data_IF_433501848330
#
_entry.id   IF_433501848330
#
_cell.length_a   1.000
_cell.length_b   1.000
_cell.length_c   1.000
_cell.angle_alpha   90.00
_cell.angle_beta   90.00
_cell.angle_gamma   90.00
#
_symmetry.space_group_name_H-M   'P 1'
#
loop_
_entity.id
_entity.type
_entity.pdbx_description
1 polymer ?
#
# COMPACT_ATOMS: atom_id res chain seq x y z
N UNK A 1 3.65 -25.11 -8.03
CA UNK A 1 5.19 -24.59 -8.78
C UNK A 1 5.40 -23.68 -10.09
N UNK A 2 3.91 -24.46 -10.87
CA UNK A 2 3.61 -24.24 -12.35
C UNK A 2 3.16 -22.55 -12.12
N UNK A 3 2.21 -22.04 -11.55
CA UNK A 3 1.73 -20.59 -11.63
C UNK A 3 2.32 -19.70 -11.73
N UNK A 4 3.63 -19.56 -11.12
CA UNK A 4 4.88 -18.59 -10.96
C UNK A 4 5.46 -18.09 -12.29
N UNK A 5 5.71 -19.22 -12.99
CA UNK A 5 5.91 -19.33 -14.34
C UNK A 5 5.20 -18.45 -15.49
N UNK A 6 3.94 -18.84 -15.28
CA UNK A 6 3.13 -18.37 -16.16
C UNK A 6 2.39 -16.96 -16.22
N UNK A 7 2.89 -16.75 -14.71
CA UNK A 7 2.49 -14.85 -14.10
C UNK A 7 3.80 -14.23 -14.72
N UNK A 8 5.13 -14.79 -14.38
CA UNK A 8 6.25 -14.15 -14.99
C UNK A 8 6.03 -14.08 -16.74
N UNK A 9 5.62 -14.63 -17.47
CA UNK A 9 5.78 -14.90 -19.10
C UNK A 9 4.50 -14.08 -19.21
N UNK A 10 3.42 -14.24 -18.70
CA UNK A 10 2.77 -12.82 -19.10
C UNK A 10 3.06 -11.26 -18.86
N UNK A 11 3.56 -10.97 -17.80
CA UNK A 11 4.27 -9.76 -17.77
C UNK A 11 5.35 -9.90 -18.89
N UNK A 12 6.33 -10.47 -18.81
CA UNK A 12 6.87 -10.43 -20.02
C UNK A 12 6.43 -10.08 -21.53
N UNK A 13 5.04 -10.57 -21.83
CA UNK A 13 4.41 -10.60 -22.98
C UNK A 13 4.16 -9.10 -22.87
N UNK A 14 3.48 -8.40 -21.41
CA UNK A 14 3.48 -7.49 -21.77
C UNK A 14 3.67 -6.39 -22.02
N UNK A 15 5.24 -6.28 -21.20
CA UNK A 15 6.56 -5.20 -21.34
C UNK A 15 7.14 -5.69 -23.09
N UNK A 16 7.16 -6.82 -23.59
CA UNK A 16 7.41 -7.07 -25.16
C UNK A 16 6.16 -6.03 -26.10
N UNK A 17 5.09 -6.48 -25.50
CA UNK A 17 3.90 -5.76 -26.27
C UNK A 17 3.80 -4.15 -26.34
N UNK A 18 4.63 -3.08 -25.01
CA UNK A 18 4.59 -2.37 -25.58
C UNK A 18 5.74 -1.55 -25.79
N UNK A 19 6.81 -2.40 -25.25
CA UNK A 19 8.28 -2.16 -26.19
C UNK A 19 8.34 -2.03 -27.92
N UNK A 20 6.81 -3.33 -28.74
CA UNK A 20 6.77 -2.90 -30.01
C UNK A 20 5.71 -2.19 -30.39
N UNK A 21 5.37 -1.54 -29.51
CA UNK A 21 4.30 -0.31 -29.63
C UNK A 21 4.83 0.58 -29.55
N UNK A 22 5.91 1.05 -28.95
CA UNK A 22 6.40 2.10 -29.11
C UNK A 22 7.54 2.12 -30.28
N UNK A 23 8.24 1.01 -30.77
CA UNK A 23 8.89 0.91 -31.85
C UNK A 23 7.94 1.08 -33.22
N UNK A 24 6.71 0.79 -32.90
CA UNK A 24 6.11 0.55 -33.92
C UNK A 24 5.94 2.32 -34.53
N UNK A 25 5.08 2.94 -33.19
CA UNK A 25 5.05 4.56 -33.57
C UNK A 25 6.47 4.96 -33.74
N UNK A 26 7.37 5.21 -33.07
CA UNK A 26 8.42 5.31 -34.04
C UNK A 26 8.94 5.30 -34.97
N UNK A 27 8.51 4.30 -35.39
CA UNK A 27 8.97 3.93 -36.69
C UNK A 27 7.73 4.83 -37.85
N UNK A 28 6.54 4.78 -37.79
CA UNK A 28 5.82 5.38 -38.40
C UNK A 28 5.59 6.89 -37.96
N UNK A 29 6.21 7.37 -37.17
CA UNK A 29 6.53 8.73 -37.22
C UNK A 29 7.56 9.36 -38.17
N UNK A 30 8.65 8.19 -38.17
CA UNK A 30 9.72 8.64 -38.97
C UNK A 30 9.37 8.83 -39.99
N UNK A 31 8.42 8.07 -40.66
CA UNK A 31 7.93 7.84 -42.28
C UNK A 31 6.94 8.87 -42.19
N UNK A 32 6.00 9.22 -41.26
CA UNK A 32 5.37 10.80 -41.28
C UNK A 32 5.95 11.68 -41.63
N UNK A 33 7.29 11.81 -41.06
CA UNK A 33 8.54 13.31 -41.07
C UNK A 33 8.96 13.19 -42.75
N UNK A 34 9.01 12.23 -43.20
CA UNK A 34 9.59 12.72 -44.58
C UNK A 34 8.00 12.57 -45.65
N UNK A 35 7.27 13.10 -45.42
CA UNK A 35 6.32 13.45 -45.76
C UNK A 35 5.85 15.10 -46.10
N UNK A 36 5.47 15.81 -46.49
CA UNK A 36 5.10 16.95 -47.11
C UNK A 36 4.01 17.32 -46.30
N UNK A 37 3.98 19.01 -45.59
CA UNK A 37 2.86 19.79 -45.23
C UNK A 37 2.79 19.29 -43.71
N UNK A 38 1.30 19.61 -42.93
CA UNK A 38 1.24 19.29 -41.94
C UNK A 38 1.44 17.50 -41.10
N UNK A 39 1.26 16.40 -41.99
CA UNK A 39 1.87 15.25 -41.63
C UNK A 39 2.98 15.11 -41.60
N UNK A 40 4.24 15.57 -42.15
CA UNK A 40 5.53 15.58 -42.17
C UNK A 40 5.64 16.55 -40.71
N UNK A 41 4.80 17.66 -40.15
CA UNK A 41 5.09 18.52 -38.85
C UNK A 41 4.66 17.98 -37.62
N UNK A 42 3.34 16.68 -37.56
CA UNK A 42 3.26 15.69 -36.96
C UNK A 42 4.01 14.54 -36.36
N UNK A 43 5.05 14.09 -37.68
CA UNK A 43 6.04 13.35 -37.61
C UNK A 43 7.08 13.71 -36.71
N UNK A 44 7.66 14.86 -37.39
CA UNK A 44 8.55 15.86 -36.14
C UNK A 44 8.33 15.72 -35.03
N UNK A 45 7.20 16.42 -34.92
CA UNK A 45 6.62 16.66 -33.25
C UNK A 45 6.53 15.58 -32.78
N UNK A 46 5.91 14.56 -32.91
CA UNK A 46 6.00 13.07 -32.08
C UNK A 46 7.37 12.67 -32.04
N UNK A 47 8.58 12.66 -32.98
CA UNK A 47 9.80 12.10 -32.71
C UNK A 47 10.55 12.89 -31.69
N UNK A 48 10.01 14.58 -31.77
CA UNK A 48 10.45 15.19 -30.64
C UNK A 48 10.00 14.55 -29.62
N UNK A 49 8.98 14.56 -28.52
CA UNK A 49 8.45 13.72 -27.93
C UNK A 49 8.56 12.73 -27.51
N UNK A 50 9.18 11.76 -28.31
CA UNK A 50 9.22 10.20 -28.00
C UNK A 50 10.72 10.15 -27.69
N UNK A 51 11.84 10.84 -28.39
CA UNK A 51 12.99 11.49 -28.11
C UNK A 51 13.39 11.95 -26.26
N UNK A 52 12.63 12.82 -26.04
CA UNK A 52 12.46 13.14 -25.08
C UNK A 52 11.64 12.46 -23.96
N UNK A 53 10.42 12.04 -24.11
CA UNK A 53 9.94 11.19 -23.16
C UNK A 53 11.03 9.99 -23.08
N UNK A 54 11.77 9.46 -23.55
CA UNK A 54 12.87 7.91 -23.79
C UNK A 54 13.99 8.99 -22.32
N UNK A 55 14.23 9.93 -22.71
CA UNK A 55 15.25 10.34 -22.05
C UNK A 55 14.85 11.19 -20.49
N UNK A 56 13.69 11.21 -20.32
CA UNK A 56 12.61 11.86 -19.25
C UNK A 56 12.81 10.85 -18.46
N UNK A 57 11.90 9.45 -19.01
CA UNK A 57 12.16 8.25 -18.30
C UNK A 57 13.33 7.18 -18.06
N UNK A 58 14.48 7.50 -17.92
CA UNK A 58 15.58 7.13 -17.72
C UNK A 58 15.91 7.87 -16.44
N UNK A 59 15.81 9.50 -16.42
CA UNK A 59 15.84 9.70 -15.45
C UNK A 59 14.79 9.68 -14.50
N UNK A 60 13.41 9.75 -14.17
CA UNK A 60 12.61 9.74 -13.73
C UNK A 60 12.85 7.80 -13.29
N UNK A 61 13.48 7.07 -13.70
CA UNK A 61 14.02 5.65 -13.41
C UNK A 61 14.81 5.93 -11.83
N UNK A 62 16.04 6.68 -12.32
CA UNK A 62 17.13 6.55 -11.58
C UNK A 62 16.82 7.51 -10.20
N UNK A 63 15.71 8.39 -10.43
CA UNK A 63 15.12 9.14 -9.45
C UNK A 63 13.98 8.49 -8.70
N UNK A 64 13.00 7.31 -8.95
CA UNK A 64 12.12 6.37 -8.72
C UNK A 64 12.11 5.27 -7.77
N UNK A 65 13.68 5.01 -7.84
CA UNK A 65 13.93 4.04 -6.63
C UNK A 65 14.11 4.43 -5.16
N UNK A 66 12.95 3.53 -4.32
CA UNK A 66 12.78 4.06 -2.89
C UNK A 66 14.15 4.01 -1.68
N UNK A 67 14.28 4.93 -1.55
CA UNK A 67 15.54 4.90 -0.49
C UNK A 67 15.12 4.17 0.68
N UNK A 68 15.64 3.31 1.47
CA UNK A 68 15.30 2.98 2.34
C UNK A 68 16.14 2.80 3.42
N UNK A 69 15.54 3.55 4.66
CA UNK A 69 16.26 4.29 5.36
C UNK A 69 16.68 2.96 6.33
N UNK A 70 18.22 2.19 5.69
CA UNK A 70 19.49 1.96 6.68
C UNK A 70 19.45 2.70 7.95
N UNK A 71 18.97 2.38 8.83
CA UNK A 71 19.59 2.18 10.32
C UNK A 71 21.55 2.34 10.31
N UNK A 72 22.03 3.13 10.79
CA UNK A 72 23.58 2.81 10.87
C UNK A 72 24.43 1.42 11.48
N UNK A 73 24.33 0.67 10.94
CA UNK A 73 24.93 -0.88 11.05
C UNK A 73 25.10 -1.00 12.27
N UNK A 74 24.65 -1.33 13.36
CA UNK A 74 25.24 -1.67 14.86
C UNK A 74 26.87 -1.80 14.56
N UNK A 75 27.89 -1.28 15.31
CA UNK A 75 29.46 -1.64 15.25
C UNK A 75 29.53 -2.74 15.64
N UNK A 76 29.86 -3.78 14.78
CA UNK A 76 30.69 -5.20 14.65
C UNK A 76 31.19 -5.32 16.15
N UNK A 77 31.93 -4.67 16.29
CA UNK A 77 32.28 -4.53 17.79
C UNK A 77 31.17 -4.77 19.29
N UNK A 78 30.21 -3.97 19.11
CA UNK A 78 29.14 -4.38 20.19
C UNK A 78 28.27 -5.82 19.90
N UNK A 79 28.26 -6.37 18.74
CA UNK A 79 27.83 -7.90 18.19
C UNK A 79 29.40 -8.29 18.76
N UNK A 80 30.46 -8.78 18.37
CA UNK A 80 31.40 -9.55 19.55
C UNK A 80 31.51 -8.89 20.92
N UNK A 81 31.14 -7.80 21.31
CA UNK A 81 31.34 -7.58 22.78
C UNK A 81 30.35 -8.25 23.57
N UNK A 82 29.20 -8.36 23.09
CA UNK A 82 28.14 -8.77 23.31
C UNK A 82 28.02 -10.61 23.42
N UNK A 83 28.79 -11.36 22.50
CA UNK A 83 29.48 -12.75 22.45
C UNK A 83 30.18 -12.77 23.72
N UNK A 84 30.89 -11.99 23.90
CA UNK A 84 31.78 -12.81 24.50
C UNK A 84 31.64 -12.15 26.30
N UNK A 85 30.67 -11.73 26.64
CA UNK A 85 30.25 -11.67 27.78
C UNK A 85 28.49 -12.57 28.65
N UNK A 86 28.81 -13.40 28.27
CA UNK A 86 27.50 -14.80 28.45
C UNK A 86 28.37 -16.01 29.00
N UNK A 87 28.41 -16.16 30.46
CA UNK A 87 29.04 -17.50 31.24
C UNK A 87 28.17 -18.33 30.61
N UNK A 88 28.53 -19.84 30.57
CA UNK A 88 27.59 -20.93 29.92
C UNK A 88 27.54 -21.50 31.70
N UNK A 89 25.99 -21.53 31.60
CA UNK A 89 25.44 -22.40 32.79
C UNK A 89 24.17 -22.80 32.29
N UNK A 90 23.79 -24.28 32.15
CA UNK A 90 22.72 -25.03 31.55
C UNK A 90 21.85 -24.74 32.70
N UNK A 91 20.63 -24.20 31.90
CA UNK A 91 18.78 -24.84 32.28
C UNK A 91 17.99 -24.46 30.99
N UNK A 92 17.17 -25.43 30.60
CA UNK A 92 15.97 -25.47 29.96
C UNK A 92 15.12 -24.27 29.56
N UNK A 93 14.92 -24.25 28.53
CA UNK A 93 13.28 -23.43 27.52
C UNK A 93 14.05 -22.52 26.99
N UNK A 94 13.33 -22.58 25.68
CA UNK A 94 13.03 -21.32 24.98
C UNK A 94 13.72 -21.18 23.49
N UNK A 95 13.23 -22.05 22.47
CA UNK A 95 13.19 -22.30 20.95
C UNK A 95 13.95 -20.76 20.56
N UNK A 96 14.66 -20.73 19.18
CA UNK A 96 15.22 -19.29 19.18
C UNK A 96 14.98 -18.73 18.39
N UNK A 97 14.86 -16.94 18.63
CA UNK A 97 14.50 -15.94 17.84
C UNK A 97 15.64 -15.73 16.81
N UNK A 98 16.50 -16.40 16.40
CA UNK A 98 17.42 -16.04 15.24
C UNK A 98 17.24 -15.74 13.97
N UNK A 99 16.03 -16.43 13.52
CA UNK A 99 15.63 -16.53 12.04
C UNK A 99 15.03 -15.24 11.59
N UNK A 100 14.23 -14.41 12.83
CA UNK A 100 13.66 -13.05 12.59
C UNK A 100 14.86 -11.94 11.66
N UNK A 101 16.29 -12.06 12.39
CA UNK A 101 17.23 -11.22 12.43
C UNK A 101 17.70 -11.50 11.06
N UNK A 102 17.94 -12.68 10.46
CA UNK A 102 18.46 -13.07 9.43
C UNK A 102 17.47 -13.20 7.98
N UNK A 103 16.19 -12.73 8.32
CA UNK A 103 15.55 -12.32 7.27
C UNK A 103 16.28 -10.78 6.83
N UNK A 104 15.69 -10.03 8.09
CA UNK A 104 15.87 -8.85 8.44
C UNK A 104 16.94 -8.25 7.28
N UNK A 105 18.20 -9.17 7.50
CA UNK A 105 19.62 -8.50 7.21
C UNK A 105 19.59 -9.05 5.48
N UNK A 106 18.63 -9.95 4.78
CA UNK A 106 18.54 -10.53 3.25
C UNK A 106 17.58 -9.53 2.64
N UNK A 107 17.01 -8.31 3.32
CA UNK A 107 16.25 -7.38 2.95
C UNK A 107 16.87 -5.92 2.81
N UNK A 108 17.86 -6.17 3.36
CA UNK A 108 19.02 -5.41 3.10
C UNK A 108 20.51 -5.38 1.94
N UNK A 109 19.71 -5.86 0.89
CA UNK A 109 20.40 -6.00 -0.52
C UNK A 109 19.48 -4.99 -0.94
N UNK A 110 20.30 -3.86 -1.76
CA UNK A 110 21.95 -4.03 -2.73
C UNK A 110 22.17 -2.69 -2.30
N UNK A 111 22.90 -2.37 -1.08
CA UNK A 111 23.35 -0.65 -0.86
C UNK A 111 24.44 0.09 -1.72
N UNK A 112 24.74 -1.10 -2.80
CA UNK A 112 25.65 -0.62 -4.02
C UNK A 112 24.55 0.42 -4.87
N UNK A 113 23.57 -0.09 -5.27
CA UNK A 113 22.87 0.46 -5.80
C UNK A 113 22.24 2.10 -5.37
N UNK A 114 22.44 1.49 -4.18
CA UNK A 114 21.43 2.83 -3.35
C UNK A 114 22.81 4.20 -3.50
N UNK A 115 23.93 3.43 -2.92
CA UNK A 115 24.83 4.69 -2.90
C UNK A 115 25.34 5.42 -4.74
N UNK A 116 25.25 3.93 -5.58
CA UNK A 116 25.21 4.98 -6.81
C UNK A 116 24.55 5.77 -7.38
N UNK A 117 23.08 5.64 -6.99
CA UNK A 117 22.03 6.13 -6.79
C UNK A 117 22.18 7.67 -6.64
N UNK A 118 22.54 7.50 -5.09
CA UNK A 118 22.95 8.77 -4.23
C UNK A 118 23.83 10.03 -4.93
N UNK A 119 25.16 9.10 -5.16
CA UNK A 119 26.27 9.88 -5.59
C UNK A 119 26.04 10.17 -7.17
N UNK A 120 24.87 9.29 -7.75
CA UNK A 120 24.49 10.25 -9.19
C UNK A 120 23.59 11.06 -9.47
N UNK A 121 22.86 10.98 -8.41
CA UNK A 121 21.47 12.04 -8.03
C UNK A 121 22.15 13.39 -7.46
N UNK A 122 23.32 13.26 -6.31
CA UNK A 122 24.03 14.32 -6.28
C UNK A 122 24.86 14.98 -7.14
N UNK A 123 25.07 14.69 -7.60
CA UNK A 123 26.49 14.72 -9.23
C UNK A 123 25.02 15.20 -10.51
N UNK A 124 24.44 14.70 -10.66
CA UNK A 124 23.28 15.58 -11.62
C UNK A 124 22.69 16.60 -11.10
N UNK A 125 22.35 16.36 -9.80
CA UNK A 125 21.04 17.88 -9.31
C UNK A 125 22.71 19.12 -9.44
N UNK A 126 23.81 18.41 -8.53
CA UNK A 126 24.89 19.99 -8.51
C UNK A 126 25.42 19.99 -9.86
N UNK A 127 25.41 19.24 -11.21
CA UNK A 127 26.27 19.24 -12.18
C UNK A 127 24.82 20.16 -13.08
N UNK A 128 23.74 19.85 -12.61
CA UNK A 128 22.25 20.71 -13.22
C UNK A 128 22.14 21.90 -12.31
N UNK A 129 22.54 22.35 -11.33
CA UNK A 129 22.34 23.72 -10.76
C UNK A 129 23.57 24.79 -11.27
N UNK A 130 24.90 23.86 -11.32
CA UNK A 130 25.54 24.99 -12.12
C UNK A 130 25.50 25.57 -13.81
N UNK A 131 24.97 24.36 -14.58
CA UNK A 131 24.68 24.54 -16.03
C UNK A 131 23.35 25.12 -15.91
N UNK A 132 22.61 25.22 -15.38
CA UNK A 132 21.36 25.90 -15.76
C UNK A 132 21.24 26.89 -16.82
N UNK A 133 22.22 27.80 -17.31
CA UNK A 133 22.40 28.74 -17.88
C UNK A 133 22.27 28.10 -19.59
N UNK A 134 23.66 26.90 -19.46
CA UNK A 134 23.36 26.53 -20.78
C UNK A 134 22.09 25.65 -21.33
N UNK A 135 21.28 25.73 -20.70
CA UNK A 135 19.78 25.16 -21.40
C UNK A 135 19.20 26.01 -22.16
N UNK A 136 19.10 27.31 -21.63
CA UNK A 136 18.91 28.76 -22.52
C UNK A 136 19.14 28.43 -24.17
N UNK A 137 20.80 28.25 -23.97
CA UNK A 137 21.29 28.38 -25.09
C UNK A 137 20.76 27.09 -26.31
N UNK A 138 21.05 25.89 -24.93
CA UNK A 138 21.10 24.73 -25.54
C UNK A 138 19.09 24.68 -26.45
N UNK A 139 18.51 25.24 -25.76
CA UNK A 139 17.31 25.84 -26.41
C UNK A 139 17.18 26.07 -27.64
N UNK A 140 17.96 27.30 -27.57
CA UNK A 140 18.59 28.47 -28.54
C UNK A 140 18.80 27.41 -29.93
N UNK A 141 19.48 26.63 -29.69
CA UNK A 141 20.50 25.82 -30.67
C UNK A 141 20.03 24.58 -31.35
N UNK A 142 19.16 24.60 -30.58
CA UNK A 142 17.82 23.62 -30.85
C UNK A 142 16.60 23.72 -31.94
N UNK A 143 16.26 24.74 -31.52
CA UNK A 143 15.06 25.91 -32.25
C UNK A 143 15.86 26.28 -34.15
N UNK A 144 16.88 26.59 -33.77
CA UNK A 144 17.95 26.81 -35.02
C UNK A 144 17.82 25.80 -36.01
N UNK A 145 18.50 24.56 -34.99
CA UNK A 145 18.25 23.31 -35.83
C UNK A 145 17.21 23.12 -36.77
N UNK A 146 16.27 22.96 -35.40
CA UNK A 146 14.59 22.74 -36.52
C UNK A 146 14.48 23.94 -37.08
N UNK A 147 14.56 25.05 -37.56
CA UNK A 147 14.38 26.02 -38.40
C UNK A 147 15.45 25.77 -39.48
N UNK A 148 16.56 25.16 -39.21
CA UNK A 148 17.56 24.68 -41.07
C UNK A 148 16.89 23.31 -41.26
N UNK A 149 16.79 22.80 -40.05
CA UNK A 149 16.43 20.89 -41.10
C UNK A 149 14.98 20.47 -41.07
N UNK A 150 13.89 20.88 -40.52
CA UNK A 150 12.72 20.86 -40.63
C UNK A 150 11.71 21.59 -41.73
N UNK A 151 12.64 21.09 -43.29
CA UNK A 151 12.15 21.25 -44.01
C UNK A 151 10.27 20.53 -44.55
N UNK A 152 9.55 20.95 -43.80
CA UNK A 152 8.30 20.54 -44.25
C UNK A 152 7.05 21.01 -44.92
N UNK A 153 7.29 22.43 -44.80
CA UNK A 153 6.68 22.93 -46.20
C UNK A 153 6.85 23.22 -46.95
N UNK A 154 6.44 22.70 -48.39
CA UNK A 154 7.42 23.14 -49.45
C UNK A 154 5.90 24.60 -50.11
N UNK A 155 6.09 25.59 -50.15
CA UNK A 155 5.10 27.01 -51.04
C UNK A 155 5.01 25.93 -52.46
N UNK A 156 4.42 26.13 -53.37
CA UNK A 156 4.93 26.17 -54.56
C UNK A 156 5.15 27.31 -55.08
N UNK A 157 6.77 27.54 -55.65
CA UNK A 157 7.62 28.16 -56.10
C UNK A 157 8.58 29.21 -55.03
N UNK A 158 7.88 28.54 -53.74
CA UNK A 158 9.15 29.17 -52.67
C UNK A 158 10.32 28.25 -52.09
N UNK A 159 10.84 28.62 -51.30
CA UNK A 159 11.57 27.80 -50.54
C UNK A 159 11.04 27.15 -49.51
N UNK A 160 11.44 26.32 -49.33
CA UNK A 160 11.17 25.05 -47.90
C UNK A 160 11.22 25.86 -46.65
N UNK A 161 10.21 25.79 -45.84
CA UNK A 161 10.26 26.08 -44.13
C UNK A 161 9.81 24.98 -43.16
N UNK A 162 10.05 25.61 -41.71
CA UNK A 162 9.70 24.54 -40.79
C UNK A 162 8.21 25.09 -40.11
N UNK A 163 7.51 25.94 -40.56
CA UNK A 163 6.74 26.40 -40.28
C UNK A 163 6.51 26.80 -38.84
N UNK A 164 5.93 26.75 -37.76
CA UNK A 164 5.64 26.87 -36.44
C UNK A 164 6.82 25.98 -35.16
N UNK A 165 7.20 24.54 -36.49
CA UNK A 165 8.10 23.81 -35.36
C UNK A 165 9.39 24.46 -34.41
N UNK A 166 10.21 25.10 -35.36
CA UNK A 166 10.79 26.18 -34.42
C UNK A 166 10.38 26.31 -32.97
N UNK A 167 8.93 26.83 -33.02
CA UNK A 167 9.12 27.48 -31.74
C UNK A 167 8.14 26.47 -30.97
N UNK A 168 7.36 25.65 -31.30
CA UNK A 168 6.52 24.15 -30.72
C UNK A 168 7.64 23.34 -30.19
N UNK A 169 8.55 23.35 -30.84
CA UNK A 169 9.71 22.16 -30.90
C UNK A 169 10.17 22.22 -29.42
N UNK A 170 11.18 22.97 -28.86
CA UNK A 170 11.40 23.22 -27.90
C UNK A 170 10.41 23.00 -26.57
N UNK A 171 9.07 23.41 -26.58
CA UNK A 171 8.02 23.24 -25.67
C UNK A 171 7.79 21.59 -25.57
N UNK A 172 7.51 20.78 -26.78
CA UNK A 172 7.24 19.74 -27.24
C UNK A 172 8.66 19.06 -26.50
N UNK A 173 9.78 19.54 -26.73
CA UNK A 173 11.08 18.59 -25.87
C UNK A 173 10.97 18.83 -23.94
N UNK A 174 10.69 19.81 -23.65
CA UNK A 174 10.15 19.63 -22.15
C UNK A 174 9.13 19.25 -21.61
N UNK A 175 7.98 18.85 -22.50
CA UNK A 175 6.90 18.35 -22.24
C UNK A 175 7.18 17.16 -22.21
N UNK A 176 7.95 16.20 -23.22
CA UNK A 176 7.86 15.01 -23.34
C UNK A 176 8.96 14.20 -22.07
N UNK A 177 10.08 15.67 -21.78
CA UNK A 177 10.61 14.95 -20.74
C UNK A 177 10.64 15.12 -19.65
N UNK A 178 9.16 16.28 -19.00
CA UNK A 178 8.47 16.26 -17.85
C UNK A 178 7.58 14.84 -17.73
N UNK A 179 6.93 14.70 -18.79
CA UNK A 179 5.45 13.33 -18.90
C UNK A 179 6.60 12.20 -19.00
N UNK A 180 7.86 11.86 -19.59
CA UNK A 180 9.16 10.39 -19.44
C UNK A 180 9.26 10.31 -17.90
N UNK A 181 9.61 11.69 -17.82
CA UNK A 181 10.07 11.59 -15.68
C UNK A 181 8.84 11.00 -15.39
N UNK A 182 7.19 11.85 -14.97
CA UNK A 182 7.03 11.44 -14.01
C UNK A 182 6.27 10.15 -14.06
N UNK A 183 6.05 9.89 -15.29
CA UNK A 183 5.36 8.94 -15.81
C UNK A 183 6.29 6.92 -14.86
N UNK A 184 8.03 7.36 -15.69
CA UNK A 184 8.77 6.28 -14.97
C UNK A 184 9.16 6.41 -13.56
N UNK A 185 9.19 7.62 -13.22
CA UNK A 185 9.34 8.23 -11.53
C UNK A 185 8.06 7.30 -10.85
N UNK A 186 6.63 7.65 -10.87
CA UNK A 186 5.89 6.96 -10.16
C UNK A 186 5.48 5.73 -10.45
N UNK A 187 5.75 5.04 -11.54
CA UNK A 187 6.18 3.60 -11.74
C UNK A 187 6.50 3.10 -11.70
N UNK A 188 8.40 3.55 -11.23
CA UNK A 188 9.01 2.78 -10.64
C UNK A 188 8.67 2.38 -9.06
N UNK A 189 8.39 3.84 -8.48
CA UNK A 189 8.22 3.98 -6.74
C UNK A 189 6.81 3.32 -6.62
N UNK A 190 6.11 3.18 -7.63
CA UNK A 190 4.97 1.99 -7.08
C UNK A 190 5.01 1.13 -7.22
N UNK A 191 5.45 0.00 -8.15
CA UNK A 191 5.90 -1.25 -8.62
C UNK A 191 7.05 -1.78 -7.52
N UNK A 192 7.74 -0.91 -6.87
CA UNK A 192 8.72 -1.23 -5.93
C UNK A 192 8.47 -1.51 -4.51
N UNK A 193 7.39 -0.32 -4.59
CA UNK A 193 6.50 -0.55 -2.89
C UNK A 193 5.72 -1.88 -2.69
N UNK A 194 5.36 -2.10 -4.00
CA UNK A 194 4.25 -3.05 -3.81
C UNK A 194 5.30 -4.46 -3.89
N UNK A 195 5.91 -4.29 -5.06
CA UNK A 195 7.45 -6.08 -4.96
C UNK A 195 7.72 -5.92 -3.44
N UNK A 196 8.14 -4.80 -2.43
CA UNK A 196 8.15 -4.86 -1.54
C UNK A 196 7.62 -5.24 0.15
N UNK A 197 6.47 -4.71 -0.43
CA UNK A 197 5.35 -5.00 0.44
C UNK A 197 5.52 -7.28 0.11
N UNK A 198 5.14 -7.26 -1.08
CA UNK A 198 4.54 -8.67 -1.26
C UNK A 198 5.72 -9.52 -1.23
N UNK A 199 7.39 -8.95 -1.02
CA UNK A 199 8.38 -9.91 -0.55
C UNK A 199 8.70 -9.70 0.99
N UNK A 200 7.99 -9.21 1.80
CA UNK A 200 7.78 -8.95 3.03
C UNK A 200 6.42 -9.48 3.43
N UNK A 201 5.67 -9.50 2.73
CA UNK A 201 4.55 -10.47 2.85
C UNK A 201 4.79 -12.09 2.74
N UNK A 202 5.50 -12.54 2.14
CA UNK A 202 6.15 -13.99 1.95
C UNK A 202 7.54 -13.95 2.76
N UNK A 203 8.25 -13.22 3.03
CA UNK A 203 9.26 -13.36 4.43
C UNK A 203 8.42 -13.49 5.48
N UNK A 204 7.61 -12.70 5.60
CA UNK A 204 6.59 -12.37 7.07
C UNK A 204 5.97 -13.77 7.11
N UNK A 205 4.98 -14.66 5.68
CA UNK A 205 5.11 -16.02 6.27
C UNK A 205 5.58 -17.39 6.66
N UNK A 206 5.81 -17.03 7.44
CA UNK A 206 5.84 -18.12 8.40
C UNK A 206 4.59 -18.89 7.33
N UNK A 207 4.63 -20.25 7.11
CA UNK A 207 3.60 -20.40 6.87
C UNK A 207 2.23 -20.89 7.74
N UNK A 208 1.05 -19.51 7.68
CA UNK A 208 0.27 -19.03 8.51
C UNK A 208 -0.37 -20.70 8.15
N UNK A 209 -1.27 -21.20 9.67
CA UNK A 209 -2.07 -22.27 9.99
C UNK A 209 -2.97 -22.66 8.45
N UNK A 210 -2.63 -23.36 7.66
CA UNK A 210 -3.65 -23.78 6.28
C UNK A 210 -4.63 -24.25 7.03
N UNK A 211 -5.94 -23.12 6.53
CA UNK A 211 -7.10 -23.09 7.05
C UNK A 211 -7.83 -25.26 6.89
N UNK A 212 -8.46 -25.44 7.52
CA UNK A 212 -9.32 -26.82 7.71
C UNK A 212 -10.01 -27.03 6.30
N UNK A 213 -10.61 -27.98 5.94
CA UNK A 213 -11.26 -27.91 4.93
C UNK A 213 -12.27 -27.16 4.85
N UNK A 214 -13.47 -27.14 5.94
CA UNK A 214 -14.65 -26.04 6.17
C UNK A 214 -14.68 -25.05 6.25
N UNK A 215 -13.39 -24.26 6.74
CA UNK A 215 -13.14 -22.95 6.65
C UNK A 215 -13.09 -22.10 5.10
N UNK A 216 -12.06 -23.21 4.48
CA UNK A 216 -11.73 -23.05 3.20
C UNK A 216 -12.83 -23.06 2.11
N UNK A 217 -13.37 -24.12 2.01
CA UNK A 217 -15.03 -24.05 1.57
C UNK A 217 -16.09 -22.47 1.89
N UNK A 218 -15.91 -21.97 3.38
CA UNK A 218 -16.59 -21.22 3.52
C UNK A 218 -15.79 -19.70 2.92
N UNK A 219 -14.19 -19.71 3.04
CA UNK A 219 -13.65 -18.65 2.16
C UNK A 219 -13.80 -18.77 0.45
N UNK A 220 -13.88 -19.75 0.17
CA UNK A 220 -14.33 -20.15 -1.37
C UNK A 220 -15.67 -19.24 -1.81
N UNK A 221 -16.42 -19.55 -0.14
CA UNK A 221 -17.82 -18.72 -1.03
C UNK A 221 -18.06 -17.43 -0.94
N UNK A 222 -17.31 -16.93 0.61
CA UNK A 222 -17.51 -15.29 0.33
C UNK A 222 -16.67 -14.87 -0.55
N UNK A 223 -15.44 -15.59 -1.37
CA UNK A 223 -14.52 -14.66 -2.25
C UNK A 223 -15.34 -14.47 -3.77
N UNK A 224 -16.43 -15.74 -3.82
CA UNK A 224 -16.94 -16.00 -5.02
C UNK A 224 -18.90 -14.93 -5.23
N UNK A 225 -18.74 -14.01 -4.47
CA UNK A 225 -19.82 -13.32 -4.21
C UNK A 225 -19.66 -11.83 -4.18
N UNK A 226 -19.12 -11.80 -5.71
CA UNK A 226 -18.86 -10.36 -6.70
C UNK A 226 -19.42 -9.11 -6.16
N UNK A 227 -18.63 -8.41 -5.73
CA UNK A 227 -18.82 -6.57 -5.41
C UNK A 227 -17.61 -5.55 -5.83
N UNK A 228 -18.00 -4.48 -6.38
CA UNK A 228 -16.78 -3.80 -6.85
C UNK A 228 -15.78 -3.63 -6.21
N UNK A 229 -15.88 -4.22 -4.44
CA UNK A 229 -14.12 -3.90 -3.56
C UNK A 229 -13.21 -4.85 -3.97
N UNK A 230 -13.29 -5.83 -4.64
CA UNK A 230 -12.86 -7.62 -4.44
C UNK A 230 -11.23 -7.82 -5.14
N UNK A 231 -10.59 -6.85 -4.93
CA UNK A 231 -9.46 -6.87 -4.94
C UNK A 231 -8.63 -7.79 -4.13
N UNK A 232 -8.62 -7.98 -2.83
CA UNK A 232 -8.73 -8.29 -1.65
C UNK A 232 -9.25 -10.04 -1.89
N UNK A 233 -10.38 -9.67 -1.70
CA UNK A 233 -11.46 -11.19 -2.05
C UNK A 233 -10.73 -12.17 -3.26
N UNK A 234 -10.66 -11.75 -4.58
CA UNK A 234 -9.95 -12.35 -5.99
C UNK A 234 -8.76 -12.53 -5.91
N UNK A 235 -7.93 -11.67 -4.84
CA UNK A 235 -6.40 -12.18 -4.83
C UNK A 235 -6.53 -13.37 -3.62
N UNK A 236 -7.22 -13.77 -2.69
CA UNK A 236 -7.40 -14.87 -1.86
C UNK A 236 -8.18 -15.93 -2.43
N UNK A 237 -9.06 -15.74 -3.78
CA UNK A 237 -9.88 -16.77 -4.35
C UNK A 237 -8.96 -17.46 -5.08
N UNK A 238 -7.82 -16.65 -5.57
CA UNK A 238 -6.87 -17.28 -6.33
C UNK A 238 -6.16 -18.24 -5.86
N UNK A 239 -5.88 -18.08 -4.61
CA UNK A 239 -4.92 -19.06 -3.55
C UNK A 239 -5.22 -20.47 -3.59
N UNK A 240 -4.59 -21.45 -4.10
CA UNK A 240 -5.09 -23.11 -3.61
C UNK A 240 -4.90 -23.34 -2.39
N UNK A 241 -4.31 -22.84 -1.41
CA UNK A 241 -4.26 -23.04 -0.02
C UNK A 241 -4.14 -21.46 0.69
N UNK A 242 -5.41 -21.03 1.30
CA UNK A 242 -6.02 -19.97 1.97
C UNK A 242 -5.35 -20.15 3.49
N UNK A 243 -5.06 -19.11 4.15
CA UNK A 243 -4.65 -19.01 5.70
C UNK A 243 -5.68 -18.65 6.67
N UNK A 244 -5.08 -18.49 7.77
CA UNK A 244 -6.01 -17.83 8.84
C UNK A 244 -5.76 -16.26 8.53
N UNK A 245 -4.80 -15.82 8.07
CA UNK A 245 -4.18 -14.34 8.12
C UNK A 245 -5.14 -14.19 6.80
N UNK A 246 -5.44 -14.91 5.62
CA UNK A 246 -6.40 -14.65 4.35
C UNK A 246 -7.55 -14.49 5.08
N UNK A 247 -8.10 -15.04 5.90
CA UNK A 247 -9.30 -15.27 6.21
C UNK A 247 -9.47 -14.09 6.95
N UNK A 248 -8.77 -13.36 7.81
CA UNK A 248 -9.19 -12.43 8.73
C UNK A 248 -8.99 -10.97 7.93
N UNK A 249 -8.03 -10.83 6.80
CA UNK A 249 -8.19 -10.18 6.02
C UNK A 249 -9.29 -9.84 4.61
N UNK A 250 -9.98 -11.04 5.06
CA UNK A 250 -11.44 -11.67 4.20
C UNK A 250 -12.39 -10.76 4.71
N UNK A 251 -12.56 -11.40 6.20
CA UNK A 251 -13.30 -10.18 7.08
C UNK A 251 -13.60 -9.01 7.28
N UNK A 252 -12.18 -8.38 7.34
CA UNK A 252 -11.81 -6.92 7.35
C UNK A 252 -12.33 -6.44 5.91
N UNK A 253 -12.51 -7.25 4.71
CA UNK A 253 -13.00 -7.12 3.50
C UNK A 253 -14.64 -6.69 3.64
N UNK A 254 -15.17 -7.59 3.75
CA UNK A 254 -16.38 -8.19 4.15
C UNK A 254 -17.61 -6.87 5.18
N UNK A 255 -16.76 -6.70 5.90
CA UNK A 255 -17.29 -5.36 7.22
C UNK A 255 -17.45 -3.94 6.43
N UNK A 256 -16.90 -4.23 5.57
CA UNK A 256 -16.84 -2.98 4.67
C UNK A 256 -17.71 -2.78 3.93
N UNK A 257 -18.29 -4.17 3.31
CA UNK A 257 -19.39 -4.45 2.29
C UNK A 257 -20.86 -4.50 3.35
N UNK A 258 -20.38 -3.49 4.92
CA UNK A 258 -22.18 -4.03 5.35
C UNK A 258 -22.30 -5.13 5.28
N UNK A 259 -22.04 -6.42 5.26
CA UNK A 259 -22.21 -7.58 5.43
C UNK A 259 -22.56 -8.52 6.69
N UNK A 260 -22.71 -8.28 8.01
CA UNK A 260 -22.41 -8.34 9.04
C UNK A 260 -22.69 -9.74 9.33
N UNK A 261 -23.47 -10.35 8.37
CA UNK A 261 -23.74 -12.12 8.80
C UNK A 261 -22.48 -13.16 8.36
N UNK A 262 -22.28 -11.89 6.95
CA UNK A 262 -21.00 -13.21 6.10
C UNK A 262 -19.86 -13.33 7.03
N UNK A 263 -19.67 -11.71 7.45
CA UNK A 263 -18.18 -12.19 8.56
C UNK A 263 -18.93 -13.05 9.96
N UNK A 264 -19.73 -13.06 10.76
CA UNK A 264 -20.15 -13.80 11.71
C UNK A 264 -19.81 -15.46 10.87
N UNK A 265 -20.39 -15.56 9.87
CA UNK A 265 -20.54 -17.02 9.11
C UNK A 265 -19.39 -17.33 8.81
N UNK A 266 -18.12 -16.48 8.50
CA UNK A 266 -16.66 -16.79 8.52
C UNK A 266 -15.73 -16.88 9.47
N UNK A 267 -16.23 -15.80 10.75
CA UNK A 267 -15.97 -16.51 11.85
C UNK A 267 -16.05 -17.75 12.57
N UNK A 268 -17.29 -17.85 12.41
CA UNK A 268 -17.74 -19.49 13.23
C UNK A 268 -16.81 -20.68 12.51
N UNK A 269 -16.68 -20.25 11.14
CA UNK A 269 -15.89 -21.83 10.91
C UNK A 269 -14.34 -21.41 11.05
N UNK A 270 -13.64 -20.46 11.16
CA UNK A 270 -12.26 -20.09 11.67
C UNK A 270 -12.37 -20.21 13.69
N UNK A 271 -13.61 -20.48 14.10
CA UNK A 271 -13.26 -21.15 15.59
C UNK A 271 -12.27 -21.70 16.34
N UNK A 272 -11.98 -22.87 15.55
CA UNK A 272 -11.37 -23.99 15.53
C UNK A 272 -9.86 -23.89 15.08
N UNK A 273 -9.62 -22.51 14.39
CA UNK A 273 -8.31 -22.26 13.95
C UNK A 273 -7.45 -21.45 15.41
N UNK A 274 -6.30 -21.14 14.73
CA UNK A 274 -4.99 -20.30 15.68
C UNK A 274 -5.84 -18.81 15.05
N UNK A 275 -6.96 -18.49 14.55
CA UNK A 275 -7.82 -17.20 14.51
C UNK A 275 -8.05 -16.48 15.98
N UNK A 276 -8.64 -17.60 16.51
CA UNK A 276 -9.09 -17.32 17.68
C UNK A 276 -8.26 -16.79 19.07
N UNK A 277 -6.54 -16.60 18.73
CA UNK A 277 -5.78 -16.18 19.57
C UNK A 277 -5.27 -14.79 19.15
N UNK A 278 -5.78 -14.48 17.88
CA UNK A 278 -5.17 -12.92 17.20
C UNK A 278 -6.76 -12.31 17.65
N UNK A 279 -6.45 -10.56 18.08
CA UNK A 279 -7.47 -9.94 18.36
C UNK A 279 -8.21 -9.27 17.33
N UNK A 280 -7.61 -9.42 16.17
CA UNK A 280 -8.09 -9.04 14.81
C UNK A 280 -9.16 -9.82 14.86
N UNK A 281 -9.46 -11.00 15.22
CA UNK A 281 -10.37 -11.81 14.62
C UNK A 281 -11.59 -11.52 15.42
N UNK A 282 -11.43 -11.10 17.15
CA UNK A 282 -12.49 -10.70 17.91
C UNK A 282 -12.88 -9.38 17.49
N UNK A 283 -12.19 -8.48 16.95
CA UNK A 283 -12.68 -7.14 16.69
C UNK A 283 -13.72 -7.16 15.74
N UNK A 284 -12.83 -7.93 14.98
CA UNK A 284 -13.99 -8.06 13.78
C UNK A 284 -15.70 -8.67 14.10
N UNK A 285 -15.49 -9.42 14.64
CA UNK A 285 -16.60 -10.50 15.14
C UNK A 285 -17.50 -9.17 16.18
N UNK A 286 -16.42 -8.19 16.66
CA UNK A 286 -17.63 -7.60 17.75
C UNK A 286 -18.12 -6.29 16.62
N UNK A 287 -17.65 -6.18 15.83
CA UNK A 287 -17.43 -5.00 14.68
C UNK A 287 -19.08 -5.65 13.81
N UNK A 288 -19.05 -6.64 13.29
CA UNK A 288 -20.01 -7.18 12.84
C UNK A 288 -21.26 -7.72 13.62
N UNK A 289 -20.76 -7.42 15.12
CA UNK A 289 -22.14 -7.67 15.95
C UNK A 289 -22.31 -6.77 16.23
N UNK A 290 -21.77 -5.26 16.05
CA UNK A 290 -21.83 -4.13 16.33
C UNK A 290 -23.10 -3.38 14.98
N UNK A 291 -22.58 -3.94 14.02
CA UNK A 291 -23.64 -3.65 12.54
C UNK A 291 -24.55 -4.40 12.45
N UNK A 292 -25.18 -5.50 13.30
CA UNK A 292 -26.17 -5.99 13.55
C UNK A 292 -27.17 -5.53 14.35
N UNK A 293 -26.13 -5.04 15.70
CA UNK A 293 -27.08 -4.22 16.66
C UNK A 293 -27.85 -2.90 15.96
N UNK A 294 -26.86 -2.30 15.32
CA UNK A 294 -27.50 -1.07 14.84
C UNK A 294 -28.71 -1.48 13.83
N UNK A 295 -28.56 -2.65 13.70
CA UNK A 295 -30.02 -2.66 12.43
C UNK A 295 -30.91 -3.88 13.15
N UNK A 296 -30.77 -3.68 14.28
CA UNK A 296 -31.78 -4.97 14.73
C UNK A 296 -33.30 -4.20 15.18
N UNK A 297 -34.29 -5.03 14.15
CA UNK A 297 -35.57 -4.39 14.43
C UNK A 297 -36.25 -5.13 15.59
N UNK A 298 -36.07 -5.99 15.94
CA UNK A 298 -36.68 -6.66 17.31
C UNK A 298 -35.93 -6.58 18.73
N UNK A 299 -36.48 -6.74 20.15
CA UNK A 299 -35.36 -6.47 21.27
C UNK A 299 -34.91 -7.94 21.73
N UNK A 300 -35.21 -8.62 21.33
CA UNK A 300 -34.74 -9.89 21.16
C UNK A 300 -33.25 -10.43 20.44
N UNK A 301 -33.48 -9.69 19.08
CA UNK A 301 -32.02 -9.08 18.39
C UNK A 301 -30.81 -8.99 19.28
N UNK A 302 -31.31 -7.18 19.48
CA UNK A 302 -30.58 -6.38 19.86
C UNK A 302 -29.80 -6.99 20.93
N UNK A 303 -30.82 -7.66 21.73
CA UNK A 303 -29.88 -8.38 22.76
C UNK A 303 -28.90 -8.94 23.33
N UNK A 304 -28.96 -10.14 21.87
CA UNK A 304 -28.56 -11.06 20.96
C UNK A 304 -27.43 -10.68 20.66
N UNK A 305 -27.43 -9.37 20.09
CA UNK A 305 -26.15 -9.03 19.15
C UNK A 305 -25.32 -8.12 20.45
N UNK A 306 -25.69 -7.78 21.07
CA UNK A 306 -25.36 -6.81 22.23
C UNK A 306 -24.45 -7.49 22.82
N UNK A 307 -25.09 -8.81 23.40
CA UNK A 307 -24.57 -9.54 23.95
C UNK A 307 -22.86 -9.92 23.53
N UNK A 308 -23.13 -10.47 22.48
CA UNK A 308 -21.94 -10.88 21.44
C UNK A 308 -21.10 -9.90 20.91
N UNK A 309 -21.49 -8.73 20.71
CA UNK A 309 -20.37 -7.65 20.53
C UNK A 309 -19.24 -7.53 21.54
N UNK A 310 -20.40 -7.34 22.90
CA UNK A 310 -19.27 -7.36 24.00
C UNK A 310 -18.42 -8.64 24.38
N UNK A 311 -19.10 -9.88 24.42
CA UNK A 311 -18.06 -10.59 24.50
C UNK A 311 -16.89 -10.62 23.64
N UNK A 312 -17.06 -10.26 22.23
CA UNK A 312 -16.04 -9.99 21.39
C UNK A 312 -14.86 -9.20 21.38
N UNK A 313 -15.60 -7.83 22.32
CA UNK A 313 -14.95 -6.66 22.64
C UNK A 313 -13.96 -7.25 23.50
N UNK A 314 -14.27 -7.85 24.84
CA UNK A 314 -14.03 -8.45 25.88
C UNK A 314 -12.69 -9.08 25.28
N UNK A 315 -12.61 -10.20 24.39
CA UNK A 315 -11.60 -11.24 24.01
C UNK A 315 -10.45 -10.81 23.51
N UNK A 316 -10.94 -9.78 22.37
CA UNK A 316 -10.22 -8.64 21.93
C UNK A 316 -9.42 -8.11 22.63
N UNK A 317 -9.43 -7.54 23.60
CA UNK A 317 -8.72 -6.69 25.26
C UNK A 317 -8.15 -7.48 25.89
N UNK A 318 -8.70 -8.57 26.09
CA UNK A 318 -8.23 -9.71 27.07
C UNK A 318 -6.88 -10.09 25.87
N UNK A 319 -6.61 -10.45 24.68
CA UNK A 319 -5.79 -10.45 24.17
C UNK A 319 -4.60 -9.36 23.85
N UNK A 320 -5.02 -8.42 23.96
CA UNK A 320 -4.65 -7.01 23.60
C UNK A 320 -4.82 -5.80 24.01
N UNK A 321 -4.40 -5.17 24.70
CA UNK A 321 -4.84 -3.81 26.04
C UNK A 321 -5.60 -2.80 24.65
N UNK A 322 -4.36 -2.68 23.74
CA UNK A 322 -4.35 -1.69 22.60
C UNK A 322 -5.76 -1.09 21.77
N UNK A 323 -6.18 -2.94 21.76
CA UNK A 323 -8.06 -2.84 21.30
C UNK A 323 -9.20 -2.13 22.31
N UNK A 324 -8.51 -1.28 23.39
CA UNK A 324 -9.14 -0.26 24.17
C UNK A 324 -9.58 0.96 23.09
N UNK A 325 -8.38 1.69 22.94
CA UNK A 325 -9.02 2.59 21.96
C UNK A 325 -9.51 2.33 20.41
N UNK A 326 -9.12 1.42 19.66
CA UNK A 326 -9.74 1.21 18.77
C UNK A 326 -11.06 0.47 18.52
N UNK A 327 -11.34 -0.10 19.64
CA UNK A 327 -12.81 -0.64 19.95
C UNK A 327 -13.39 1.06 20.33
N UNK A 328 -12.89 1.99 20.99
CA UNK A 328 -13.33 3.58 21.37
C UNK A 328 -13.58 4.37 20.18
N UNK A 329 -13.12 3.97 19.24
CA UNK A 329 -12.91 4.97 18.33
C UNK A 329 -13.88 4.38 16.89
N UNK A 330 -14.35 3.37 16.52
CA UNK A 330 -15.68 2.96 16.20
C UNK A 330 -16.95 2.83 17.20
N UNK A 331 -17.26 3.36 18.66
CA UNK A 331 -18.49 3.56 18.90
C UNK A 331 -18.77 4.96 18.66
N UNK A 332 -18.22 5.79 18.04
CA UNK A 332 -18.24 7.47 17.96
C UNK A 332 -19.08 7.27 16.88
N UNK A 333 -20.60 8.18 16.97
CA UNK A 333 -21.58 7.75 16.46
C UNK A 333 -21.32 8.84 15.04
N UNK A 334 -20.52 9.75 15.19
CA UNK A 334 -19.85 11.43 14.20
C UNK A 334 -18.69 10.63 13.55
N UNK A 335 -18.09 9.71 13.89
CA UNK A 335 -16.89 8.75 13.50
C UNK A 335 -17.51 8.18 11.56
N UNK A 336 -16.41 7.92 10.47
CA UNK A 336 -16.71 7.50 9.45
C UNK A 336 -17.34 5.59 9.83
N UNK A 337 -15.79 5.37 10.87
CA UNK A 337 -17.08 3.78 11.33
C UNK A 337 -17.40 4.25 12.55
N UNK A 338 -18.29 3.62 12.39
CA UNK A 338 -19.52 3.77 13.66
C UNK A 338 -20.09 1.97 14.08
N UNK A 339 -19.53 1.54 13.49
CA UNK A 339 -20.03 -0.24 14.22
C UNK A 339 -20.28 -0.29 15.35
N UNK A 340 -20.05 0.31 15.94
CA UNK A 340 -20.32 0.21 17.63
C UNK A 340 -20.91 1.21 18.46
N UNK A 341 -21.65 1.69 17.91
CA UNK A 341 -22.36 3.46 18.20
C UNK A 341 -23.41 3.12 19.22
N UNK A 342 -23.96 2.05 18.60
CA UNK A 342 -25.14 0.92 20.27
C UNK A 342 -24.56 0.66 21.08
N UNK A 343 -23.15 0.93 21.46
CA UNK A 343 -22.73 0.59 22.60
C UNK A 343 -22.07 1.84 23.25
N UNK A 344 -21.74 2.98 22.63
CA UNK A 344 -21.41 3.68 23.16
C UNK A 344 -21.57 4.44 24.56
N UNK A 345 -22.85 3.86 24.93
CA UNK A 345 -23.28 4.44 26.12
C UNK A 345 -23.47 3.32 27.21
N UNK A 346 -22.76 1.99 26.61
CA UNK A 346 -22.98 0.83 27.59
C UNK A 346 -22.71 0.78 29.14
N UNK A 347 -22.78 0.69 29.90
CA UNK A 347 -22.08 0.62 30.68
C UNK A 347 -20.84 -0.61 30.78
N UNK A 348 -21.26 -1.56 30.64
CA UNK A 348 -20.07 -2.59 30.44
C UNK A 348 -19.00 -2.24 29.36
N UNK A 349 -19.67 -1.55 28.28
CA UNK A 349 -18.64 -1.14 27.14
C UNK A 349 -17.73 -0.01 27.83
N UNK A 350 -18.52 0.75 28.60
CA UNK A 350 -17.35 2.16 29.58
C UNK A 350 -16.41 1.12 30.15
N UNK A 351 -16.90 0.46 30.80
CA UNK A 351 -15.82 -0.07 31.90
C UNK A 351 -14.87 -0.95 31.37
N UNK A 352 -15.16 -1.17 29.90
CA UNK A 352 -14.00 -2.33 29.28
C UNK A 352 -13.06 -1.33 28.71
N UNK A 353 -13.11 -0.16 28.11
CA UNK A 353 -12.89 0.89 27.32
C UNK A 353 -11.76 1.59 28.44
N UNK A 354 -12.30 1.80 29.64
CA UNK A 354 -11.76 2.58 30.86
C UNK A 354 -12.52 3.86 30.42
N UNK A 355 -13.93 3.98 29.73
CA UNK A 355 -14.03 5.50 29.85
C UNK A 355 -15.46 5.70 30.75
N UNK A 356 -15.29 4.85 31.96
CA UNK A 356 -16.73 4.75 33.14
C UNK A 356 -16.72 5.93 33.82
N UNK A 357 -17.70 7.07 33.74
CA UNK A 357 -17.47 8.53 34.30
C UNK A 357 -17.34 7.64 35.79
N UNK A 358 -16.52 8.70 36.96
CA UNK A 358 -16.40 8.38 38.19
C UNK A 358 -17.33 8.75 38.50
N UNK A 359 -18.66 8.10 39.74
CA UNK A 359 -19.33 8.60 40.27
C UNK A 359 -19.16 9.97 41.05
N UNK A 360 -19.63 10.79 41.16
CA UNK A 360 -19.34 12.03 42.23
C UNK A 360 -19.42 11.58 43.52
N UNK A 361 -18.36 11.84 44.59
CA UNK A 361 -18.54 11.39 45.80
C UNK A 361 -19.95 11.83 46.27
N UNK A 362 -20.54 10.45 46.75
CA UNK A 362 -21.80 10.71 47.83
C UNK A 362 -21.29 11.72 48.75
N UNK A 363 -22.40 12.81 49.02
CA UNK A 363 -22.17 13.89 50.29
C UNK A 363 -22.58 12.68 51.57
N UNK A 364 -21.47 12.99 52.46
CA UNK A 364 -21.32 12.46 53.55
C UNK A 364 -22.53 12.92 54.27
N UNK A 365 -23.49 11.73 55.01
CA UNK A 365 -24.58 11.77 55.93
C UNK A 365 -24.05 12.63 56.93
N UNK A 366 -25.01 13.74 56.69
CA UNK A 366 -24.36 14.76 57.90
C UNK A 366 -25.00 14.17 59.21
N UNK A 367 -23.97 13.86 60.43
CA UNK A 367 -24.35 13.04 61.66
C UNK A 367 -24.98 13.90 62.51
N UNK A 368 -26.61 13.75 62.59
CA UNK A 368 -27.59 14.09 63.83
C UNK A 368 -26.51 14.48 64.84
N UNK A 369 -27.25 15.55 65.02
CA UNK A 369 -26.40 16.06 66.49
C UNK A 369 -27.34 15.30 67.44
N UNK A 370 -27.19 15.04 68.99
CA UNK A 370 -27.99 14.12 69.87
C UNK A 370 -28.68 15.23 70.58
N UNK A 371 -29.73 15.32 70.71
CA UNK A 371 -30.33 15.90 71.41
C UNK A 371 -30.13 16.91 73.02
N UNK A 372 -29.73 18.17 73.01
CA UNK A 372 -29.46 19.30 74.16
C UNK A 372 -30.64 18.85 75.29
N UNK A 373 -30.22 17.80 76.29
CA UNK A 373 -31.08 18.16 77.42
C UNK A 373 -30.91 19.19 77.89
N UNK A 374 -32.25 19.89 78.15
CA UNK A 374 -32.77 20.90 79.67
C UNK A 374 -33.95 20.50 80.20
#
# INVERSE_FOLDING_TARGET
>A
MGDGHDQARAGLGELAGFLLWGIGISVGAMWLATRDGAWGAVGVCVLIFLGSFASGSLLGFIFGVPRTAAEPAPDVSAILAAQAAVPSSSATGGAPTTTTRTKKRLLQSNTNLEKISDWLTTLLVGAGLVQLHAVDDALYRFRLFLQSEATVFHPVGGVANAGLIPVIGPVILIFGLACGFLYMYLNTRLVLIRLFKSVEDILQSEPGEVLPAEARAQVNRETGTGGAGGFIARNIGSKSKPTTRDALKLMFDLLYKEDPDAVIRLGGSLSQTSAVNDPDYWYYLAAAFGQKLNAAETDAERDSARDNALDCARRAVALDGEYRELLWSISDPEAYEDDLSGLRENRDFLRLVGRLPVDPPVPARAKRRPPTRK
#
